data_IF_505076758133
#
_entry.id   IF_505076758133
#
_cell.length_a   1.000
_cell.length_b   1.000
_cell.length_c   1.000
_cell.angle_alpha   90.00
_cell.angle_beta   90.00
_cell.angle_gamma   90.00
#
_symmetry.space_group_name_H-M   'P 1'
#
loop_
_entity.id
_entity.type
_entity.pdbx_description
1 polymer ?
#
# COMPACT_ATOMS: atom_id res chain seq x y z
N UNK A 1 7.03 -6.49 -0.98
CA UNK A 1 5.88 -7.17 -1.83
C UNK A 1 4.43 -7.18 -0.68
N UNK A 2 3.76 -6.80 -1.28
CA UNK A 2 2.54 -7.33 -0.39
C UNK A 2 1.28 -8.16 -1.43
N UNK A 3 0.05 -8.43 -1.13
CA UNK A 3 -0.55 -9.10 -1.35
C UNK A 3 -1.13 -8.72 -2.92
N UNK A 4 -1.35 -10.21 -3.36
CA UNK A 4 -1.49 -10.69 -4.92
C UNK A 4 0.35 -10.42 -5.85
N UNK A 5 1.42 -10.41 -4.95
CA UNK A 5 2.40 -10.11 -5.61
C UNK A 5 2.54 -11.45 -5.75
N UNK A 6 3.54 -12.31 -6.75
CA UNK A 6 4.16 -13.89 -6.85
C UNK A 6 5.13 -13.88 -6.49
N UNK A 7 5.00 -15.46 -5.27
CA UNK A 7 6.33 -15.52 -4.32
C UNK A 7 7.35 -15.67 -5.50
N UNK A 8 7.71 -16.42 -6.65
CA UNK A 8 8.64 -16.55 -7.31
C UNK A 8 9.71 -15.15 -7.85
N UNK A 9 9.18 -13.76 -6.92
CA UNK A 9 9.94 -12.50 -7.38
C UNK A 9 11.63 -12.65 -6.68
N UNK A 10 11.79 -12.97 -5.35
CA UNK A 10 13.20 -13.64 -5.19
C UNK A 10 13.97 -14.20 -6.10
N UNK A 11 13.56 -15.59 -6.49
CA UNK A 11 14.44 -16.31 -7.52
C UNK A 11 14.11 -15.65 -8.99
N UNK A 12 13.16 -14.88 -9.78
CA UNK A 12 13.43 -14.23 -10.75
C UNK A 12 14.19 -12.70 -10.66
N UNK A 13 14.62 -11.86 -9.48
CA UNK A 13 15.26 -11.32 -9.23
C UNK A 13 17.15 -12.14 -9.13
N UNK A 14 16.96 -13.27 -8.94
CA UNK A 14 18.25 -13.68 -8.76
C UNK A 14 18.90 -14.09 -10.26
N UNK A 15 17.61 -14.45 -10.98
CA UNK A 15 18.67 -14.38 -12.74
C UNK A 15 18.61 -13.39 -13.45
N UNK A 16 17.45 -12.44 -13.05
CA UNK A 16 17.80 -11.25 -13.49
C UNK A 16 19.25 -10.54 -13.54
N UNK A 17 19.32 -10.77 -12.07
CA UNK A 17 20.81 -10.02 -11.85
C UNK A 17 22.35 -11.23 -12.74
N UNK A 18 21.60 -12.05 -13.20
CA UNK A 18 22.52 -12.75 -13.52
C UNK A 18 22.04 -12.88 -15.38
N UNK A 19 21.12 -12.03 -15.87
CA UNK A 19 20.82 -11.60 -17.05
C UNK A 19 20.42 -12.67 -17.95
N UNK A 20 19.55 -13.61 -17.21
CA UNK A 20 18.49 -15.00 -17.65
C UNK A 20 17.74 -14.36 -18.14
N UNK A 21 16.94 -14.81 -18.94
CA UNK A 21 15.61 -14.40 -19.64
C UNK A 21 14.50 -15.36 -17.85
N UNK A 22 13.55 -14.29 -17.56
CA UNK A 22 12.47 -14.83 -16.63
C UNK A 22 10.72 -15.09 -16.66
N UNK A 23 10.14 -15.65 -16.85
CA UNK A 23 8.47 -15.89 -17.16
C UNK A 23 8.08 -16.04 -15.60
N UNK A 24 7.32 -14.63 -15.76
CA UNK A 24 7.04 -14.68 -14.10
C UNK A 24 5.31 -14.71 -14.30
N UNK A 25 4.74 -15.80 -13.51
CA UNK A 25 3.59 -16.20 -13.44
C UNK A 25 2.49 -14.70 -13.21
N UNK A 26 1.40 -14.73 -13.94
CA UNK A 26 0.33 -13.85 -13.74
C UNK A 26 -0.90 -14.59 -13.89
N UNK A 27 -1.92 -13.92 -12.60
CA UNK A 27 -2.85 -13.86 -12.40
C UNK A 27 -3.62 -13.63 -13.59
N UNK A 28 -4.87 -14.59 -14.30
CA UNK A 28 -5.68 -14.71 -14.62
C UNK A 28 -6.58 -15.20 -14.35
N UNK A 29 -8.03 -14.54 -13.73
CA UNK A 29 -9.65 -15.11 -13.60
C UNK A 29 -9.91 -15.81 -14.61
N UNK A 30 -10.23 -17.18 -14.25
CA UNK A 30 -11.02 -18.37 -15.19
C UNK A 30 -9.68 -18.86 -16.03
N UNK A 31 -8.40 -18.35 -16.28
CA UNK A 31 -7.05 -19.31 -16.68
C UNK A 31 -6.02 -19.53 -15.73
N UNK A 32 -5.38 -20.83 -16.07
CA UNK A 32 -3.89 -20.48 -15.92
C UNK A 32 -2.81 -21.04 -16.97
N UNK A 33 -1.42 -20.74 -15.96
CA UNK A 33 -0.51 -20.76 -17.29
C UNK A 33 -0.14 -19.70 -17.80
N UNK A 34 -0.77 -18.53 -17.35
CA UNK A 34 -0.33 -17.01 -18.11
C UNK A 34 1.02 -17.07 -17.72
N UNK A 35 2.17 -16.53 -18.20
CA UNK A 35 3.30 -15.63 -17.75
C UNK A 35 3.19 -14.53 -18.61
N UNK A 36 4.00 -13.26 -17.57
CA UNK A 36 4.91 -12.53 -18.38
C UNK A 36 6.26 -12.64 -18.48
N UNK A 37 6.63 -12.68 -19.84
CA UNK A 37 8.21 -12.96 -20.16
C UNK A 37 8.98 -11.92 -20.33
N UNK A 38 9.88 -11.71 -19.87
CA UNK A 38 10.90 -10.50 -19.89
C UNK A 38 11.93 -11.11 -19.71
N UNK A 39 13.02 -10.70 -21.14
CA UNK A 39 14.57 -10.97 -21.79
C UNK A 39 15.16 -9.94 -21.83
N UNK A 40 16.42 -9.73 -20.84
CA UNK A 40 17.14 -8.39 -20.49
C UNK A 40 18.15 -9.00 -21.97
N UNK A 41 18.17 -9.20 -22.46
CA UNK A 41 19.11 -9.57 -23.77
C UNK A 41 17.72 -8.55 -25.00
N UNK A 42 16.67 -8.95 -25.15
CA UNK A 42 16.11 -8.22 -26.01
C UNK A 42 15.63 -6.77 -25.51
N UNK A 43 16.44 -6.16 -24.53
CA UNK A 43 16.33 -4.47 -24.12
C UNK A 43 18.04 -3.98 -24.81
N UNK A 44 18.26 -4.43 -24.87
CA UNK A 44 19.99 -4.35 -25.25
C UNK A 44 19.66 -3.76 -27.11
N UNK A 45 20.79 -2.40 -27.33
CA UNK A 45 20.63 -2.32 -28.67
C UNK A 45 21.54 -3.42 -29.65
N UNK A 46 21.28 -3.38 -31.32
CA UNK A 46 22.40 -3.79 -31.91
C UNK A 46 23.77 -3.63 -31.74
N UNK A 47 23.88 -5.11 -31.63
CA UNK A 47 25.50 -5.14 -31.34
C UNK A 47 26.13 -5.26 -29.99
N UNK A 48 24.83 -5.19 -29.13
CA UNK A 48 25.21 -5.53 -27.73
C UNK A 48 25.10 -6.88 -27.49
N UNK A 49 25.94 -7.67 -26.50
CA UNK A 49 25.31 -9.47 -25.99
C UNK A 49 25.22 -8.87 -24.53
N UNK A 50 24.51 -9.32 -23.89
CA UNK A 50 24.37 -9.88 -22.18
C UNK A 50 25.16 -10.50 -21.80
N UNK A 51 25.94 -11.48 -22.58
CA UNK A 51 26.90 -12.12 -22.23
C UNK A 51 28.36 -10.68 -21.79
N UNK A 52 28.46 -9.78 -22.75
CA UNK A 52 29.49 -9.15 -22.41
C UNK A 52 28.88 -7.77 -21.53
N UNK A 53 27.69 -8.07 -20.45
CA UNK A 53 27.53 -7.14 -19.39
C UNK A 53 28.03 -7.57 -18.28
N UNK A 54 28.63 -6.84 -17.38
CA UNK A 54 28.39 -7.19 -15.95
C UNK A 54 27.58 -7.69 -15.66
N UNK A 55 27.48 -8.83 -14.15
CA UNK A 55 26.22 -9.15 -13.39
C UNK A 55 25.21 -7.80 -12.39
N UNK A 56 24.40 -7.38 -12.59
CA UNK A 56 23.34 -6.62 -12.00
C UNK A 56 23.81 -6.85 -10.15
N UNK A 57 23.87 -5.67 -9.56
CA UNK A 57 23.43 -6.00 -8.42
C UNK A 57 22.44 -6.29 -7.96
N UNK A 58 21.97 -7.42 -7.32
CA UNK A 58 20.12 -7.62 -6.96
C UNK A 58 19.90 -6.96 -5.79
N UNK A 59 18.53 -6.49 -6.08
CA UNK A 59 17.91 -5.69 -4.94
C UNK A 59 17.37 -6.36 -3.83
N UNK A 60 17.53 -6.18 -2.72
CA UNK A 60 16.95 -6.83 -1.53
C UNK A 60 15.25 -6.79 -1.82
N UNK A 61 14.54 -8.40 -1.46
CA UNK A 61 13.35 -8.11 -2.08
C UNK A 61 12.93 -8.91 -0.03
N UNK A 62 11.96 -7.84 0.35
CA UNK A 62 10.99 -7.86 1.30
C UNK A 62 9.65 -8.20 1.02
N UNK A 63 9.60 -8.95 1.72
CA UNK A 63 7.78 -9.56 1.90
C UNK A 63 7.17 -8.90 2.54
N UNK A 64 5.96 -8.14 2.51
CA UNK A 64 4.78 -7.65 4.00
C UNK A 64 4.27 -8.19 3.78
N UNK A 65 3.71 -8.75 5.34
CA UNK A 65 2.81 -9.92 5.60
C UNK A 65 2.24 -9.45 6.69
N UNK A 66 1.18 -9.85 7.06
CA UNK A 66 0.22 -9.33 8.20
C UNK A 66 0.26 -10.74 9.36
N UNK A 67 0.94 -11.76 8.93
CA UNK A 67 1.22 -12.97 9.57
C UNK A 67 2.43 -13.80 9.89
N UNK A 68 2.65 -13.98 11.03
CA UNK A 68 3.78 -15.05 10.93
C UNK A 68 3.40 -16.53 10.28
N UNK A 69 2.26 -17.07 10.58
CA UNK A 69 1.63 -18.28 9.16
C UNK A 69 2.36 -17.87 7.82
N UNK A 70 2.65 -16.48 7.26
CA UNK A 70 2.60 -16.63 5.96
C UNK A 70 4.16 -16.21 5.69
N UNK A 71 4.82 -15.65 6.72
CA UNK A 71 6.20 -15.50 7.01
C UNK A 71 6.60 -16.91 6.71
N UNK A 72 6.71 -18.05 7.40
CA UNK A 72 6.65 -19.19 7.61
C UNK A 72 6.51 -20.30 6.58
N UNK A 73 5.74 -20.27 5.72
CA UNK A 73 5.04 -20.37 4.42
C UNK A 73 6.33 -20.08 3.22
N UNK A 74 6.24 -18.56 3.28
CA UNK A 74 7.36 -17.87 2.45
C UNK A 74 8.84 -18.55 2.67
N UNK A 75 9.15 -18.92 3.56
CA UNK A 75 11.01 -19.57 3.84
C UNK A 75 10.74 -20.73 3.59
N UNK A 76 10.04 -21.37 3.20
CA UNK A 76 10.00 -23.53 3.39
C UNK A 76 10.86 -23.44 1.96
N UNK A 77 10.61 -22.64 0.91
CA UNK A 77 11.34 -23.00 -0.29
C UNK A 77 12.82 -21.65 -0.55
N UNK A 78 13.87 -22.29 -0.42
CA UNK A 78 14.92 -21.42 -0.63
C UNK A 78 15.41 -20.74 -1.99
N UNK A 79 14.53 -21.04 -2.65
CA UNK A 79 14.50 -20.28 -4.00
C UNK A 79 13.88 -18.95 -4.10
N UNK A 80 12.35 -19.13 -3.34
CA UNK A 80 11.55 -18.46 -3.32
C UNK A 80 11.59 -17.48 -2.14
N UNK A 81 12.49 -17.60 -0.95
CA UNK A 81 12.81 -17.20 0.15
C UNK A 81 13.10 -15.64 0.25
N UNK A 82 12.23 -14.84 0.24
CA UNK A 82 12.74 -13.04 0.50
C UNK A 82 13.74 -12.98 1.57
N UNK A 83 14.47 -11.33 1.20
CA UNK A 83 15.49 -11.24 2.53
C UNK A 83 15.20 -11.02 3.74
N UNK A 84 13.84 -10.75 3.81
CA UNK A 84 13.15 -9.99 4.99
C UNK A 84 11.81 -10.28 5.08
N UNK A 85 11.23 -9.58 5.76
CA UNK A 85 10.07 -8.73 6.20
C UNK A 85 9.49 -7.81 6.51
N UNK A 86 8.57 -7.30 6.76
CA UNK A 86 7.70 -6.29 7.13
C UNK A 86 6.38 -6.24 7.40
N UNK A 87 6.32 -6.90 8.68
CA UNK A 87 5.28 -7.28 9.27
C UNK A 87 4.61 -6.24 10.08
N UNK A 88 2.83 -5.90 8.88
CA UNK A 88 2.57 -5.07 8.84
C UNK A 88 0.94 -5.21 9.44
N UNK A 89 0.15 -4.54 10.50
CA UNK A 89 -0.60 -4.35 11.42
C UNK A 89 -1.89 -3.80 10.82
N UNK A 90 -3.17 -4.27 11.06
CA UNK A 90 -4.19 -3.47 10.89
C UNK A 90 -4.23 -2.58 10.79
N UNK A 91 -3.63 -1.87 11.31
CA UNK A 91 -3.27 -0.26 12.00
C UNK A 91 -3.10 0.65 10.92
N UNK A 92 -1.76 0.15 9.90
CA UNK A 92 -1.12 0.75 9.08
C UNK A 92 -2.14 1.51 7.87
N UNK A 93 -1.49 2.48 7.31
CA UNK A 93 -2.03 3.43 6.41
C UNK A 93 -2.53 2.42 5.07
N UNK A 94 -3.35 3.12 3.91
CA UNK A 94 -3.57 1.84 2.92
C UNK A 94 -4.41 1.14 2.86
N UNK A 95 -3.62 -0.16 1.61
CA UNK A 95 -4.74 -1.50 2.16
C UNK A 95 -4.03 -2.31 3.32
N UNK A 96 -4.53 -3.13 4.16
CA UNK A 96 -4.24 -3.57 4.96
C UNK A 96 -5.00 -5.67 5.27
N UNK A 97 -4.73 -6.58 5.25
CA UNK A 97 -5.39 -7.78 5.65
C UNK A 97 -6.56 -7.61 6.29
N UNK A 98 -7.72 -8.24 5.91
CA UNK A 98 -9.11 -8.20 6.13
C UNK A 98 -8.80 -8.87 7.56
N UNK A 99 -9.65 -9.12 8.69
CA UNK A 99 -9.49 -9.86 9.35
C UNK A 99 -9.61 -11.34 9.85
N UNK A 100 -9.24 -12.05 10.09
CA UNK A 100 -9.37 -13.38 10.32
C UNK A 100 -10.46 -14.25 10.56
N UNK A 101 -10.94 -15.07 9.65
CA UNK A 101 -12.37 -16.16 9.78
C UNK A 101 -13.32 -14.92 9.17
N UNK A 102 -14.81 -15.33 9.56
CA UNK A 102 -15.70 -14.22 8.92
C UNK A 102 -15.27 -12.64 9.50
N UNK A 103 -15.94 -11.86 7.93
CA UNK A 103 -15.80 -10.99 8.44
C UNK A 103 -16.80 -10.03 9.58
N UNK A 104 -16.63 -9.32 10.66
CA UNK A 104 -17.39 -8.80 11.07
C UNK A 104 -17.50 -7.00 11.49
N UNK A 105 -18.26 -6.31 11.21
CA UNK A 105 -18.27 -4.90 11.36
C UNK A 105 -18.61 -4.49 12.38
N UNK A 106 -17.89 -3.21 12.84
CA UNK A 106 -18.72 -2.57 14.32
C UNK A 106 -19.82 -1.47 13.18
N UNK A 107 -20.85 -1.01 14.50
CA UNK A 107 -21.16 -0.33 13.84
C UNK A 107 -21.37 0.86 13.20
N UNK A 108 -20.11 1.52 12.94
CA UNK A 108 -19.47 2.23 12.28
C UNK A 108 -19.32 1.65 11.18
N UNK A 109 -19.25 0.47 10.75
CA UNK A 109 -19.19 -0.53 9.63
C UNK A 109 -17.97 -0.62 8.61
N UNK A 110 -17.05 -0.58 10.01
CA UNK A 110 -15.54 -0.83 10.02
C UNK A 110 -15.42 -2.45 10.48
N UNK A 111 -14.29 -3.19 9.66
CA UNK A 111 -13.77 -4.50 10.25
C UNK A 111 -13.55 -4.42 11.90
N UNK A 112 -13.90 -5.47 12.33
CA UNK A 112 -13.69 -5.71 13.52
C UNK A 112 -12.02 -6.48 13.75
N UNK A 113 -10.92 -6.16 13.95
CA UNK A 113 -10.10 -7.26 14.17
C UNK A 113 -9.86 -7.20 15.50
N UNK A 114 -9.20 -8.35 15.94
CA UNK A 114 -8.73 -9.40 17.21
C UNK A 114 -7.41 -9.86 17.56
N UNK A 115 -7.08 -10.85 18.48
CA UNK A 115 -5.65 -10.79 18.47
C UNK A 115 -4.93 -12.02 17.80
N UNK A 116 -6.04 -12.27 16.66
CA UNK A 116 -5.69 -13.52 15.67
C UNK A 116 -5.09 -13.37 14.36
N UNK A 117 -5.11 -11.54 14.07
CA UNK A 117 -4.55 -10.54 13.29
C UNK A 117 -3.51 -10.13 13.41
N UNK A 118 -2.73 -10.07 14.57
CA UNK A 118 -1.52 -10.24 15.19
C UNK A 118 -0.40 -10.78 14.65
N UNK A 119 0.47 -10.62 14.25
CA UNK A 119 1.54 -11.76 13.89
C UNK A 119 2.08 -12.15 15.32
N UNK A 120 2.95 -13.33 15.85
CA UNK A 120 3.26 -13.46 17.03
C UNK A 120 5.14 -13.33 16.70
N UNK A 121 5.54 -12.12 16.58
CA UNK A 121 6.54 -11.80 16.69
C UNK A 121 7.97 -12.85 17.21
N UNK A 122 8.01 -13.49 18.21
CA UNK A 122 8.87 -14.81 18.52
C UNK A 122 8.66 -15.53 16.94
N UNK A 123 7.87 -15.96 16.70
CA UNK A 123 7.55 -17.08 15.52
C UNK A 123 8.27 -16.32 14.41
N UNK A 124 7.96 -14.75 14.03
CA UNK A 124 9.09 -14.19 12.94
C UNK A 124 10.20 -14.02 13.24
N UNK A 125 11.11 -13.50 14.36
CA UNK A 125 12.23 -13.83 15.21
C UNK A 125 12.99 -14.97 14.65
N UNK A 126 12.23 -15.90 14.57
CA UNK A 126 12.89 -17.60 15.32
C UNK A 126 12.77 -17.98 13.45
N UNK A 127 12.25 -17.26 12.54
CA UNK A 127 12.40 -17.46 11.35
C UNK A 127 14.30 -17.07 10.59
N UNK A 128 15.06 -16.29 11.58
CA UNK A 128 16.29 -15.87 11.34
C UNK A 128 16.30 -15.09 10.10
N UNK A 129 15.53 -14.29 9.80
CA UNK A 129 15.72 -12.89 8.63
C UNK A 129 15.01 -11.76 9.40
N UNK A 130 16.03 -10.54 9.22
CA UNK A 130 15.72 -9.64 9.43
C UNK A 130 14.05 -8.68 9.14
N UNK A 131 13.77 -8.11 9.88
CA UNK A 131 12.22 -7.89 10.21
C UNK A 131 11.78 -6.33 10.25
N UNK A 132 11.35 -5.92 10.13
CA UNK A 132 10.85 -4.59 10.12
C UNK A 132 9.01 -4.44 10.92
N UNK A 133 8.46 -3.82 11.34
CA UNK A 133 7.61 -3.64 11.96
C UNK A 133 6.75 -2.22 11.42
N UNK A 134 5.59 -2.32 10.87
CA UNK A 134 4.82 -1.39 10.38
C UNK A 134 3.46 -1.49 11.17
N UNK A 135 3.12 -0.30 10.90
CA UNK A 135 1.63 0.06 11.77
C UNK A 135 1.65 0.60 13.39
N UNK A 136 1.45 2.27 13.84
CA UNK A 136 1.21 2.53 15.12
C UNK A 136 3.24 2.39 15.32
N UNK A 137 3.68 2.35 14.56
CA UNK A 137 5.71 2.96 15.22
C UNK A 137 5.62 4.11 14.40
N UNK A 138 4.76 5.05 14.76
CA UNK A 138 5.02 6.91 14.95
C UNK A 138 5.93 7.32 15.84
N UNK A 139 6.18 7.08 17.34
CA UNK A 139 6.58 7.25 17.97
C UNK A 139 7.82 6.95 18.50
N UNK A 140 9.11 7.44 19.44
CA UNK A 140 10.00 6.90 19.77
C UNK A 140 10.04 6.06 20.48
N UNK A 141 9.41 5.83 21.53
CA UNK A 141 8.49 4.59 22.48
C UNK A 141 8.47 3.26 21.78
N UNK A 142 7.50 3.64 20.43
CA UNK A 142 7.27 2.86 19.52
C UNK A 142 8.18 1.37 19.04
N UNK A 143 9.57 2.64 18.32
CA UNK A 143 10.56 2.29 17.77
C UNK A 143 11.50 1.51 18.68
N UNK A 144 11.78 2.00 19.94
CA UNK A 144 12.32 1.42 20.66
C UNK A 144 11.73 0.21 21.28
N UNK A 145 10.45 -0.19 21.13
CA UNK A 145 9.99 -1.39 21.55
C UNK A 145 10.32 -2.45 20.60
N UNK A 146 10.20 -1.64 18.82
CA UNK A 146 10.63 -2.69 17.86
C UNK A 146 11.60 -3.24 18.05
N UNK A 147 12.99 -2.35 18.22
CA UNK A 147 13.91 -2.93 18.53
C UNK A 147 13.94 -4.33 19.56
N UNK A 148 13.39 -3.70 20.73
CA UNK A 148 13.36 -4.73 21.95
C UNK A 148 13.12 -5.66 21.78
N UNK A 149 11.76 -5.98 20.60
CA UNK A 149 10.87 -6.97 19.97
C UNK A 149 12.18 -8.14 18.87
N UNK A 150 13.43 -7.34 18.96
CA UNK A 150 14.00 -8.30 18.06
C UNK A 150 14.13 -7.21 16.34
N UNK A 151 13.02 -6.77 16.19
CA UNK A 151 13.33 -6.20 14.99
C UNK A 151 14.65 -5.19 14.58
N UNK A 152 14.59 -5.17 12.96
CA UNK A 152 15.69 -4.27 12.57
C UNK A 152 15.11 -2.79 12.56
N UNK A 153 14.24 -2.45 12.29
CA UNK A 153 13.35 -1.05 12.26
C UNK A 153 11.90 -1.40 12.25
N UNK A 154 11.56 -0.06 11.77
CA UNK A 154 10.17 0.36 11.59
C UNK A 154 10.08 0.84 10.28
N UNK A 155 8.62 0.43 9.71
CA UNK A 155 8.29 1.08 8.16
C UNK A 155 7.12 2.25 9.20
N UNK A 156 7.02 3.34 8.56
CA UNK A 156 6.18 4.84 8.76
C UNK A 156 5.83 5.26 8.19
N UNK A 157 4.84 4.86 7.55
CA UNK A 157 4.11 5.81 6.35
C UNK A 157 3.19 7.58 6.78
N UNK A 158 2.47 7.56 7.83
CA UNK A 158 1.80 8.86 8.25
C UNK A 158 2.81 10.17 8.24
N UNK A 159 3.73 10.26 9.53
CA UNK A 159 4.71 11.01 9.46
C UNK A 159 5.80 11.42 8.23
N UNK A 160 5.52 10.72 7.30
CA UNK A 160 6.38 11.27 5.84
C UNK A 160 5.26 11.91 4.73
N UNK A 161 4.47 11.03 5.00
CA UNK A 161 3.29 11.35 4.04
C UNK A 161 2.71 13.55 4.28
N UNK A 162 2.74 13.56 5.74
CA UNK A 162 2.98 15.16 5.88
C UNK A 162 4.02 16.13 6.25
N UNK A 163 5.14 15.20 5.73
CA UNK A 163 6.34 16.44 5.61
C UNK A 163 6.32 17.58 4.34
N UNK A 164 7.43 18.24 4.51
CA UNK A 164 7.38 19.47 3.35
C UNK A 164 7.61 18.97 2.31
N UNK A 165 8.16 17.79 2.22
CA UNK A 165 8.99 17.41 1.33
C UNK A 165 8.18 16.23 0.73
N UNK A 166 7.19 15.75 0.95
CA UNK A 166 5.75 14.80 0.59
C UNK A 166 5.77 15.05 -0.55
N UNK A 167 5.06 14.59 -1.41
CA UNK A 167 4.21 14.53 -3.07
C UNK A 167 2.95 14.73 -2.67
N UNK A 168 2.49 14.84 -1.28
CA UNK A 168 1.12 15.02 -1.24
C UNK A 168 0.69 16.88 -1.01
N UNK A 169 -0.11 16.79 -1.74
CA UNK A 169 -0.64 18.24 -2.38
C UNK A 169 -0.57 19.33 -0.51
N UNK A 170 -0.87 20.51 -1.35
CA UNK A 170 -0.67 21.30 0.24
C UNK A 170 -1.77 21.60 0.71
N UNK A 171 -2.88 22.08 0.18
CA UNK A 171 -4.07 22.27 0.81
C UNK A 171 -4.06 20.64 1.16
N UNK A 172 -4.35 19.70 0.81
CA UNK A 172 -4.80 18.22 1.67
C UNK A 172 -3.92 18.21 2.70
N UNK A 173 -2.75 18.33 2.71
CA UNK A 173 -1.46 18.60 3.60
C UNK A 173 -1.90 19.20 4.84
N UNK A 174 -2.48 20.44 4.66
CA UNK A 174 -2.53 21.74 5.59
C UNK A 174 -3.77 21.49 6.46
N UNK A 175 -5.03 21.28 5.63
CA UNK A 175 -6.27 20.37 6.25
C UNK A 175 -6.06 19.61 7.27
N UNK A 176 -5.59 18.24 6.67
CA UNK A 176 -5.03 16.83 7.33
C UNK A 176 -4.47 17.96 8.74
N UNK A 177 -3.35 18.55 8.56
CA UNK A 177 -2.63 18.86 10.17
C UNK A 177 -3.35 19.87 10.90
N UNK A 178 -4.59 20.95 10.45
CA UNK A 178 -5.24 21.81 11.06
C UNK A 178 -6.15 20.64 11.87
N UNK A 179 -7.05 19.64 11.33
CA UNK A 179 -7.64 18.54 12.14
C UNK A 179 -6.66 17.73 12.76
N UNK A 180 -5.53 17.87 12.93
CA UNK A 180 -4.55 16.61 13.67
C UNK A 180 -4.24 17.80 15.04
N UNK A 181 -4.57 18.98 14.84
CA UNK A 181 -4.79 20.19 16.18
C UNK A 181 -5.81 20.32 16.60
N UNK A 182 -6.61 19.86 15.72
CA UNK A 182 -8.30 20.44 16.31
C UNK A 182 -8.78 19.10 16.96
N UNK A 183 -8.09 17.85 16.64
CA UNK A 183 -7.98 16.80 17.26
C UNK A 183 -9.46 15.91 16.73
N UNK A 184 -9.75 16.56 15.66
CA UNK A 184 -11.27 16.33 14.63
C UNK A 184 -10.74 14.74 13.75
N UNK A 185 -9.77 15.27 13.20
CA UNK A 185 -9.18 14.00 12.27
C UNK A 185 -9.44 12.54 12.51
N UNK A 186 -10.27 11.85 11.63
CA UNK A 186 -10.39 10.57 11.72
C UNK A 186 -10.28 9.90 10.10
N UNK A 187 -9.55 8.38 10.65
CA UNK A 187 -9.04 7.54 9.51
C UNK A 187 -9.98 6.40 9.48
N UNK A 188 -10.78 5.98 9.20
CA UNK A 188 -11.46 4.94 8.55
C UNK A 188 -11.11 3.99 8.16
N UNK A 189 -11.54 2.91 8.07
CA UNK A 189 -11.43 1.70 7.47
C UNK A 189 -12.11 0.92 6.86
N UNK A 190 -12.08 1.24 5.45
CA UNK A 190 -13.46 0.51 4.56
C UNK A 190 -13.25 -0.43 3.58
N UNK A 191 -14.20 -1.44 4.31
CA UNK A 191 -14.09 -2.72 3.36
C UNK A 191 -14.64 -2.94 2.48
N UNK A 192 -14.96 -1.76 1.59
CA UNK A 192 -15.70 -1.75 0.29
C UNK A 192 -14.96 -0.69 -0.81
N UNK A 193 -14.14 0.30 -0.34
CA UNK A 193 -13.33 1.38 -1.11
C UNK A 193 -12.38 0.49 -2.09
N UNK A 194 -11.63 -0.07 -1.77
CA UNK A 194 -10.91 -0.85 -2.42
C UNK A 194 -11.06 -1.61 -3.96
N UNK A 195 -11.08 -1.77 -4.85
CA UNK A 195 -11.78 -2.72 -5.91
C UNK A 195 -10.89 -3.53 -5.80
N UNK A 196 -9.70 -4.23 -5.22
CA UNK A 196 -9.04 -5.61 -4.50
C UNK A 196 -9.64 -6.16 -3.79
N UNK A 197 -10.76 -5.59 -3.20
CA UNK A 197 -11.62 -6.53 -1.93
C UNK A 197 -10.79 -6.68 -0.63
N UNK A 198 -9.93 -5.86 -0.64
CA UNK A 198 -8.61 -5.80 0.77
C UNK A 198 -9.60 -4.59 1.63
N UNK A 199 -9.31 -4.64 2.58
CA UNK A 199 -9.70 -3.32 3.29
C UNK A 199 -8.59 -2.38 3.19
N UNK A 200 -9.30 -1.08 3.18
CA UNK A 200 -8.77 0.53 2.92
C UNK A 200 -8.40 1.76 3.91
N UNK A 201 -7.22 2.19 4.35
CA UNK A 201 -7.87 3.32 5.41
C UNK A 201 -8.03 4.79 4.19
N UNK A 202 -8.87 5.17 4.96
CA UNK A 202 -9.21 6.72 3.98
C UNK A 202 -9.99 7.53 5.37
N UNK A 203 -8.99 8.41 5.25
CA UNK A 203 -9.11 9.99 5.95
C UNK A 203 -10.34 10.63 5.53
N UNK A 204 -10.80 11.01 6.38
CA UNK A 204 -12.24 11.89 6.39
C UNK A 204 -11.80 13.61 6.04
N UNK A 205 -12.00 13.45 5.48
CA UNK A 205 -11.87 15.26 4.71
C UNK A 205 -13.30 15.46 3.77
N UNK A 206 -13.39 16.90 3.80
CA UNK A 206 -14.08 17.59 3.02
C UNK A 206 -13.66 18.08 1.99
N UNK A 207 -14.49 17.73 0.88
CA UNK A 207 -14.12 17.53 -0.69
C UNK A 207 -13.72 16.45 -1.55
N UNK A 208 -13.45 15.28 -1.06
CA UNK A 208 -12.62 14.36 -1.11
C UNK A 208 -13.59 13.09 -1.00
N UNK A 209 -13.21 11.97 -1.31
CA UNK A 209 -13.67 10.70 -2.03
C UNK A 209 -14.42 10.34 -0.61
N UNK A 210 -14.04 10.77 0.60
CA UNK A 210 -14.94 10.32 1.90
C UNK A 210 -15.69 10.96 1.33
N UNK A 211 -16.21 12.05 1.48
CA UNK A 211 -17.93 12.46 1.87
C UNK A 211 -18.54 11.55 0.19
N UNK A 212 -19.72 11.16 0.98
CA UNK A 212 -21.37 10.29 0.46
C UNK A 212 -21.57 11.47 -0.45
N UNK A 213 -21.48 12.76 -0.71
CA UNK A 213 -21.96 13.91 -2.26
C UNK A 213 -20.98 13.94 -2.86
N UNK A 214 -19.94 13.72 -2.84
CA UNK A 214 -18.73 13.70 -3.43
C UNK A 214 -18.44 12.60 -4.37
N UNK A 215 -18.65 11.37 -3.37
CA UNK A 215 -18.02 10.27 -4.13
C UNK A 215 -19.61 9.73 -5.25
N UNK A 216 -20.70 9.97 -4.44
CA UNK A 216 -22.07 9.92 -5.78
C UNK A 216 -22.24 11.17 -6.67
N UNK A 217 -21.63 12.23 -6.77
CA UNK A 217 -21.34 12.96 -7.66
C UNK A 217 -20.22 12.53 -8.37
N UNK A 218 -19.30 11.76 -8.16
CA UNK A 218 -18.30 11.55 -8.99
C UNK A 218 -18.56 10.30 -10.33
N UNK A 219 -18.39 11.01 -11.78
CA UNK A 219 -18.73 9.73 -12.53
C UNK A 219 -17.85 9.03 -12.60
N UNK A 220 -18.10 7.07 -13.01
CA UNK A 220 -17.25 6.04 -12.89
C UNK A 220 -16.56 6.12 -13.60
N UNK A 221 -14.83 6.72 -13.51
CA UNK A 221 -13.99 7.41 -14.61
C UNK A 221 -12.60 5.95 -14.34
N UNK A 222 -11.93 5.62 -15.57
CA UNK A 222 -10.78 4.78 -14.82
C UNK A 222 -9.61 4.83 -15.93
N UNK A 223 -9.32 6.10 -16.03
CA UNK A 223 -7.86 6.56 -16.77
C UNK A 223 -6.79 5.38 -16.36
N UNK A 224 -5.84 5.54 -15.87
CA UNK A 224 -5.25 4.46 -14.78
C UNK A 224 -4.94 3.16 -15.14
N UNK A 225 -6.26 2.43 -14.63
CA UNK A 225 -6.09 1.39 -14.62
C UNK A 225 -5.14 0.22 -14.01
N UNK A 226 -4.56 0.92 -12.99
CA UNK A 226 -3.31 -0.05 -11.87
C UNK A 226 -4.39 -1.31 -11.57
N UNK A 227 -5.08 -1.48 -10.68
CA UNK A 227 -5.74 -1.69 -10.11
C UNK A 227 -6.85 -3.15 -10.74
N UNK A 228 -6.11 -2.61 -12.47
CA UNK A 228 -7.38 -3.76 -13.44
C UNK A 228 -7.03 -5.71 -12.39
N UNK A 229 -8.20 -6.51 -12.84
CA UNK A 229 -7.41 -7.92 -12.94
C UNK A 229 -7.84 -8.38 -14.51
N UNK A 230 -7.00 -8.90 -14.69
CA UNK A 230 -6.67 -9.95 -15.98
C UNK A 230 -7.95 -11.41 -15.80
N UNK A 231 -8.80 -11.18 -16.77
CA UNK A 231 -10.07 -12.28 -16.81
C UNK A 231 -10.00 -12.75 -18.16
N UNK A 232 -10.10 -14.15 -18.52
CA UNK A 232 -10.39 -14.72 -19.63
C UNK A 232 -11.39 -14.39 -19.59
N UNK A 233 -11.96 -14.31 -21.35
CA UNK A 233 -13.13 -14.14 -22.15
C UNK A 233 -13.71 -15.63 -22.30
N UNK A 234 -14.40 -16.16 -22.94
CA UNK A 234 -15.05 -17.12 -23.27
C UNK A 234 -14.29 -17.56 -24.58
N UNK A 235 -13.91 -16.91 -25.52
CA UNK A 235 -12.63 -16.94 -27.11
C UNK A 235 -11.53 -17.01 -26.63
N UNK A 236 -11.23 -17.26 -24.98
CA UNK A 236 -9.97 -17.53 -24.76
C UNK A 236 -9.39 -16.31 -24.79
N UNK A 237 -9.42 -14.85 -25.39
CA UNK A 237 -8.58 -13.57 -25.09
C UNK A 237 -8.89 -13.75 -23.47
N UNK A 238 -7.74 -12.74 -23.09
CA UNK A 238 -7.38 -11.87 -21.91
C UNK A 238 -8.16 -10.71 -22.35
N UNK A 239 -8.99 -10.31 -20.99
CA UNK A 239 -9.38 -8.83 -20.83
C UNK A 239 -9.06 -8.40 -20.12
N UNK A 240 -8.98 -7.15 -19.32
CA UNK A 240 -9.17 -6.61 -17.94
C UNK A 240 -10.06 -5.85 -17.26
N UNK A 241 -10.23 -5.82 -16.46
CA UNK A 241 -11.88 -5.82 -15.45
C UNK A 241 -11.23 -4.85 -14.08
N UNK A 242 -12.01 -3.58 -13.46
CA UNK A 242 -12.23 -3.07 -12.50
C UNK A 242 -13.40 -3.11 -11.78
N UNK A 243 -14.00 -3.57 -10.72
CA UNK A 243 -15.10 -2.77 -9.99
C UNK A 243 -15.33 -1.56 -9.96
N UNK A 244 -14.03 -0.66 -9.71
CA UNK A 244 -14.51 0.40 -9.77
C UNK A 244 -14.70 1.05 -11.09
N UNK A 245 -14.49 0.64 -12.28
CA UNK A 245 -14.80 1.40 -13.85
C UNK A 245 -16.28 1.73 -13.94
N UNK A 246 -17.07 1.46 -14.75
CA UNK A 246 -17.93 2.28 -15.41
C UNK A 246 -18.97 0.83 -14.97
N UNK A 247 -19.90 1.00 -14.49
CA UNK A 247 -20.97 0.04 -14.44
C UNK A 247 -21.26 -1.48 -14.73
N UNK A 248 -21.38 -0.63 -16.30
CA UNK A 248 -21.46 -1.03 -17.55
C UNK A 248 -20.16 -1.40 -18.45
N UNK A 249 -18.99 -1.12 -18.32
CA UNK A 249 -17.83 -1.59 -18.61
C UNK A 249 -18.04 -2.82 -18.08
N UNK A 250 -17.86 -3.01 -16.68
CA UNK A 250 -17.48 -4.26 -15.83
C UNK A 250 -18.10 -5.26 -16.15
N UNK A 251 -19.74 -5.22 -16.44
CA UNK A 251 -20.60 -6.03 -16.33
C UNK A 251 -20.88 -6.79 -17.93
N UNK A 252 -20.30 -6.15 -18.78
CA UNK A 252 -19.97 -6.28 -20.31
C UNK A 252 -18.58 -6.95 -20.33
N UNK A 253 -17.52 -6.79 -19.27
CA UNK A 253 -16.74 -7.76 -19.45
C UNK A 253 -16.79 -8.80 -18.22
N UNK A 254 -17.55 -9.56 -17.87
CA UNK A 254 -18.34 -10.70 -17.25
C UNK A 254 -18.43 -10.47 -15.94
N UNK A 255 -18.37 -9.25 -15.06
CA UNK A 255 -18.42 -9.22 -13.82
C UNK A 255 -19.41 -8.46 -12.62
N UNK A 256 -19.73 -8.92 -12.23
CA UNK A 256 -21.18 -8.81 -11.33
C UNK A 256 -21.43 -7.55 -11.06
N UNK A 257 -22.50 -6.88 -10.94
CA UNK A 257 -22.83 -5.74 -10.78
C UNK A 257 -23.02 -5.41 -9.08
N UNK A 258 -22.82 -6.60 -8.23
CA UNK A 258 -22.51 -6.70 -6.71
C UNK A 258 -21.25 -6.26 -6.69
N UNK A 259 -20.06 -6.50 -7.55
CA UNK A 259 -18.82 -6.12 -6.68
C UNK A 259 -19.00 -5.09 -7.20
N UNK A 260 -19.25 -4.18 -7.90
CA UNK A 260 -18.94 -2.86 -7.71
C UNK A 260 -19.68 -1.73 -7.07
N UNK A 261 -20.02 -1.80 -5.90
CA UNK A 261 -21.33 -1.32 -4.77
C UNK A 261 -19.80 -1.40 -3.91
N UNK A 262 -19.92 0.40 -3.45
CA UNK A 262 -18.91 1.01 -1.99
C UNK A 262 -17.41 1.22 -2.86
N UNK A 263 -17.24 0.90 -4.31
CA UNK A 263 -15.78 0.68 -4.67
C UNK A 263 -15.47 2.12 -4.90
N UNK A 264 -14.33 2.68 -4.90
CA UNK A 264 -13.64 3.52 -5.42
C UNK A 264 -12.73 3.55 -6.05
N UNK A 265 -12.28 4.13 -7.18
CA UNK A 265 -11.10 4.17 -7.97
C UNK A 265 -9.82 4.85 -7.49
N UNK A 266 -9.22 4.00 -6.54
CA UNK A 266 -8.22 4.35 -5.68
C UNK A 266 -6.96 4.93 -6.91
N UNK A 267 -6.99 4.22 -7.96
CA UNK A 267 -5.78 4.78 -9.28
C UNK A 267 -5.43 6.22 -9.54
N UNK A 268 -6.77 6.92 -9.91
CA UNK A 268 -7.36 7.90 -10.31
C UNK A 268 -7.05 9.25 -8.88
N UNK A 269 -7.86 8.58 -7.75
CA UNK A 269 -7.51 9.46 -6.30
C UNK A 269 -6.51 9.47 -5.57
N UNK A 270 -5.87 8.54 -5.92
CA UNK A 270 -4.60 8.69 -4.95
C UNK A 270 -3.62 9.30 -6.04
N UNK A 271 -3.81 9.71 -7.30
CA UNK A 271 -3.02 10.18 -8.44
C UNK A 271 -3.30 11.85 -7.77
N UNK A 272 -4.58 12.20 -7.43
CA UNK A 272 -5.01 13.63 -7.22
C UNK A 272 -4.66 13.61 -6.15
N UNK A 273 -4.01 12.93 -4.89
CA UNK A 273 -3.35 13.32 -3.96
C UNK A 273 -2.62 14.34 -3.57
N UNK A 274 -1.50 13.96 -5.09
CA UNK A 274 -0.34 14.65 -5.66
C UNK A 274 0.00 15.55 -7.00
N UNK A 275 -1.42 16.04 -6.75
CA UNK A 275 -1.58 17.03 -7.81
C UNK A 275 -1.46 16.67 -9.39
N UNK A 276 -1.67 15.02 -9.09
CA UNK A 276 -1.78 13.87 -10.47
C UNK A 276 -3.54 14.14 -11.06
N UNK A 277 -4.21 14.46 -10.42
CA UNK A 277 -5.69 14.21 -10.99
C UNK A 277 -6.23 14.56 -12.27
N UNK A 278 -6.87 13.76 -12.68
CA UNK A 278 -7.07 13.78 -14.06
C UNK A 278 -8.25 15.03 -14.03
N UNK A 279 -8.00 15.70 -15.25
CA UNK A 279 -8.87 17.06 -15.48
C UNK A 279 -9.46 16.86 -16.62
N UNK A 280 -10.74 17.25 -16.99
CA UNK A 280 -11.77 16.96 -18.09
C UNK A 280 -12.00 18.49 -19.13
N UNK A 281 -12.64 18.55 -20.34
CA UNK A 281 -12.62 19.63 -20.77
C UNK A 281 -13.94 20.35 -20.27
N UNK A 282 -14.70 19.79 -19.87
CA UNK A 282 -16.27 20.41 -19.27
C UNK A 282 -15.44 20.90 -17.82
N UNK A 283 -14.52 20.99 -17.18
CA UNK A 283 -14.24 20.99 -15.87
C UNK A 283 -14.06 20.63 -14.65
N UNK A 284 -14.38 19.20 -15.03
CA UNK A 284 -14.19 17.92 -14.34
C UNK A 284 -12.32 17.81 -13.53
N UNK A 285 -12.65 17.88 -12.35
CA UNK A 285 -11.33 17.29 -11.73
C UNK A 285 -11.35 16.29 -10.86
N UNK A 286 -10.71 15.06 -11.05
CA UNK A 286 -10.65 13.67 -9.84
C UNK A 286 -10.37 14.67 -8.81
N UNK A 287 -11.32 14.01 -7.66
CA UNK A 287 -11.17 14.45 -6.49
C UNK A 287 -10.59 13.23 -5.70
N UNK A 288 -9.70 14.18 -4.62
CA UNK A 288 -8.74 12.94 -3.85
C UNK A 288 -9.42 12.15 -2.95
N UNK A 289 -8.34 10.91 -2.34
CA UNK A 289 -8.83 9.93 -1.71
C UNK A 289 -7.25 9.86 -0.63
N UNK A 290 -7.57 10.39 -0.06
CA UNK A 290 -6.32 10.51 1.29
C UNK A 290 -6.38 9.71 2.09
N UNK A 291 -5.32 8.51 2.06
CA UNK A 291 -5.08 7.36 3.26
C UNK A 291 -3.71 7.89 4.30
N UNK A 292 -4.04 7.65 5.49
CA UNK A 292 -2.97 7.52 6.71
C UNK A 292 -3.31 6.46 7.46
N UNK A 293 -2.55 5.93 8.25
CA UNK A 293 -2.67 4.89 9.51
C UNK A 293 -3.80 5.36 10.50
N UNK A 294 -4.65 4.50 11.24
CA UNK A 294 -5.46 5.11 12.04
C UNK A 294 -5.14 5.33 13.30
N UNK A 295 -3.55 4.97 13.60
CA UNK A 295 -2.82 5.10 14.48
C UNK A 295 -2.17 6.64 14.67
N UNK A 296 -2.91 7.64 14.93
CA UNK A 296 -2.44 9.39 15.38
C UNK A 296 -1.47 9.68 16.28
N UNK A 297 -1.37 9.47 17.41
CA UNK A 297 -0.54 9.29 18.51
C UNK A 297 0.75 10.14 17.83
N UNK A 298 1.50 9.12 17.17
CA UNK A 298 3.02 9.87 16.60
C UNK A 298 3.18 11.80 15.81
N UNK A 299 1.69 11.27 15.20
CA UNK A 299 1.92 12.41 14.21
C UNK A 299 1.23 13.68 15.03
N UNK A 300 0.23 13.32 15.75
CA UNK A 300 -0.04 14.06 16.84
C UNK A 300 1.14 14.95 17.70
N UNK A 301 1.57 14.49 18.47
CA UNK A 301 2.63 14.74 19.26
C UNK A 301 3.80 15.71 18.24
N UNK A 302 4.05 15.18 16.87
CA UNK A 302 4.95 16.07 16.26
C UNK A 302 4.51 16.67 15.63
N UNK A 303 2.85 16.80 15.37
CA UNK A 303 2.61 18.25 14.76
C UNK A 303 2.93 19.21 16.23
N UNK A 304 2.74 18.87 17.39
CA UNK A 304 2.44 19.82 18.79
C UNK A 304 3.84 20.24 18.29
N UNK A 305 5.15 19.66 18.85
CA UNK A 305 6.66 20.03 18.73
C UNK A 305 7.07 21.09 17.40
N UNK A 306 6.23 20.69 16.23
CA UNK A 306 6.19 21.74 14.89
C UNK A 306 5.06 22.36 14.34
N UNK A 307 4.43 22.82 15.30
CA UNK A 307 3.03 23.61 14.53
C UNK A 307 2.85 24.28 13.54
N UNK A 308 4.10 24.33 12.86
CA UNK A 308 4.48 25.31 11.40
C UNK A 308 4.60 23.76 10.03
N UNK A 309 4.91 22.94 10.78
CA UNK A 309 5.06 21.73 10.04
C UNK A 309 6.61 20.55 10.21
N UNK A 310 7.05 20.00 9.79
CA UNK A 310 7.91 19.46 9.76
C UNK A 310 8.55 18.80 8.37
N UNK A 311 10.31 18.75 8.32
CA UNK A 311 10.75 18.28 7.29
C UNK A 311 10.71 16.48 7.62
N UNK A 312 11.61 15.89 6.35
CA UNK A 312 11.96 14.50 6.89
C UNK A 312 12.74 14.01 7.97
N UNK A 313 13.65 15.09 7.35
CA UNK A 313 14.69 15.06 9.16
C UNK A 313 14.22 15.28 10.33
N UNK A 314 13.74 16.15 10.74
CA UNK A 314 12.81 16.25 11.91
C UNK A 314 12.52 14.99 12.09
N UNK A 315 11.22 14.75 11.18
CA UNK A 315 10.48 13.33 11.44
C UNK A 315 11.93 11.71 12.01
N UNK A 316 12.75 11.66 11.06
CA UNK A 316 13.74 10.83 11.37
C UNK A 316 14.30 10.96 12.69
N UNK A 317 14.61 12.20 13.53
CA UNK A 317 15.08 12.97 14.67
C UNK A 317 14.03 12.64 15.37
N UNK A 318 12.75 12.88 15.37
CA UNK A 318 11.66 12.71 16.68
C UNK A 318 11.72 10.68 16.43
N UNK A 319 11.76 9.79 15.52
CA UNK A 319 11.48 8.53 15.78
C UNK A 319 12.67 8.04 16.48
N UNK A 320 14.10 8.74 16.27
CA UNK A 320 15.11 8.15 16.85
C UNK A 320 15.58 9.03 18.47
N UNK A 321 14.29 9.51 18.74
CA UNK A 321 14.53 10.75 20.22
C UNK A 321 15.53 11.80 20.18
N UNK A 322 15.61 12.22 19.29
CA UNK A 322 16.82 13.02 19.03
C UNK A 322 16.13 14.54 18.92
N UNK A 323 15.29 14.26 19.11
CA UNK A 323 14.39 15.91 19.07
C UNK A 323 14.35 16.34 20.30
N UNK A 324 15.52 17.64 20.13
CA UNK A 324 15.10 18.84 21.59
C UNK A 324 14.13 19.27 22.41
N UNK A 325 13.84 18.89 23.32
CA UNK A 325 13.06 19.68 24.08
C UNK A 325 12.17 20.79 23.61
N UNK A 326 11.45 21.14 23.75
CA UNK A 326 10.57 22.90 23.06
C UNK A 326 11.53 23.94 24.06
N UNK A 327 12.31 23.70 25.24
CA UNK A 327 12.72 24.64 25.83
C UNK A 327 14.14 24.82 25.32
N UNK A 328 14.82 24.58 24.24
CA UNK A 328 16.03 25.32 23.60
C UNK A 328 15.83 25.26 21.96
N UNK A 329 14.80 26.32 21.78
CA UNK A 329 14.72 27.06 20.61
C UNK A 329 14.01 28.16 20.92
#
# INVERSE_FOLDING_TARGET
MGAGIPREIPQMLNRLAQHEDVALPVTVIGAAGHTADFSPGGLLGEGLTVHDQPPVSRPRCVAIVAAHALAEYLVKDPRVRPDGFVIEGHVAGGHNAPPRGRLTLDESGQPVFGPRDCADLDKVAALGLPYWLAGAYGTPEAVAAAQQAGATGVQVGTLFALAQESGLDSELREDVRARLKAGTLEVRTDPLASPTGFPFKVAQLPGTLSEPAVTQARPRLCDLGYLRSAVERPDGSVTYRCPAEPVHMYVKKGGDIADTIGRSCLCNSLAANVGLGQTRQDGYVEPALVTLGVDLDGVTRLAQNYPQGWCTARAIAWLLGEVPSISEV
#
